data_IF_637298626318
#
_entry.id   IF_637298626318
#
_cell.length_a   1.000
_cell.length_b   1.000
_cell.length_c   1.000
_cell.angle_alpha   90.00
_cell.angle_beta   90.00
_cell.angle_gamma   90.00
#
_symmetry.space_group_name_H-M   'P 1'
#
loop_
_entity.id
_entity.type
_entity.pdbx_description
1 polymer ?
#
# COMPACT_ATOMS: atom_id res chain seq x y z
N UNK A 1 -0.24 52.05 -68.25
CA UNK A 1 0.78 52.96 -68.13
C UNK A 1 -0.01 54.31 -67.60
N UNK A 2 0.22 54.69 -66.31
CA UNK A 2 1.44 55.07 -65.57
C UNK A 2 1.08 55.21 -63.74
N UNK A 3 1.51 55.03 -62.92
CA UNK A 3 1.09 55.40 -61.75
C UNK A 3 1.53 56.34 -60.72
N UNK A 4 0.89 57.18 -59.92
CA UNK A 4 1.58 57.36 -58.92
C UNK A 4 0.87 58.53 -58.63
N UNK A 5 0.80 59.40 -57.52
CA UNK A 5 0.91 59.19 -55.98
C UNK A 5 -0.44 60.34 -55.21
N UNK A 6 -0.39 59.47 -53.88
CA UNK A 6 -0.79 59.87 -52.19
C UNK A 6 -1.77 60.78 -51.92
N UNK A 7 -2.46 59.95 -51.01
CA UNK A 7 -2.77 60.42 -49.61
C UNK A 7 -4.43 61.21 -49.77
N UNK A 8 -5.41 60.63 -49.21
CA UNK A 8 -5.92 61.11 -47.80
C UNK A 8 -6.74 59.62 -47.56
N UNK A 9 -6.60 58.98 -46.35
CA UNK A 9 -7.33 57.86 -45.51
C UNK A 9 -8.84 58.51 -45.39
N UNK A 10 -9.63 57.61 -45.24
CA UNK A 10 -10.95 57.74 -45.03
C UNK A 10 -11.51 56.21 -44.62
N UNK A 11 -12.06 56.27 -43.91
CA UNK A 11 -13.50 55.67 -43.21
C UNK A 11 -12.92 53.97 -43.28
N UNK A 12 -13.70 53.70 -42.17
CA UNK A 12 -14.33 52.75 -41.37
C UNK A 12 -14.26 50.84 -41.13
N UNK A 13 -13.58 50.41 -40.37
CA UNK A 13 -14.89 49.88 -39.89
C UNK A 13 -14.77 49.56 -38.21
N UNK A 14 -15.57 49.13 -37.79
CA UNK A 14 -16.12 49.01 -36.74
C UNK A 14 -15.77 47.54 -35.81
N UNK A 15 -14.48 47.70 -35.15
CA UNK A 15 -14.33 46.64 -33.88
C UNK A 15 -14.26 46.96 -32.91
N UNK A 16 -15.09 46.47 -32.12
CA UNK A 16 -15.05 46.73 -30.80
C UNK A 16 -14.75 45.69 -29.89
N UNK A 17 -13.84 44.99 -29.46
CA UNK A 17 -13.44 44.04 -28.49
C UNK A 17 -11.87 43.77 -28.40
N UNK A 18 -12.11 44.68 -27.20
CA UNK A 18 -11.36 44.03 -26.53
C UNK A 18 -10.53 42.50 -26.23
N UNK A 19 -9.86 42.33 -26.92
CA UNK A 19 -9.01 41.19 -26.71
C UNK A 19 -8.15 41.44 -25.70
N UNK A 20 -8.75 41.54 -24.45
CA UNK A 20 -7.95 40.63 -22.98
C UNK A 20 -7.21 39.79 -22.98
N UNK A 21 -6.20 40.25 -23.39
CA UNK A 21 -5.21 38.49 -23.79
C UNK A 21 -4.57 38.57 -21.85
N UNK A 22 -6.36 37.76 -21.00
CA UNK A 22 -5.97 36.75 -19.78
C UNK A 22 -4.59 35.87 -20.03
N UNK A 23 -3.02 36.24 -20.19
CA UNK A 23 -2.37 35.82 -20.18
C UNK A 23 -2.61 34.34 -18.33
N UNK A 24 -3.01 33.31 -18.95
CA UNK A 24 -3.20 32.26 -18.09
C UNK A 24 -1.75 32.10 -17.59
N UNK A 25 -1.74 32.60 -16.20
CA UNK A 25 -0.57 32.32 -15.50
C UNK A 25 -0.88 30.86 -15.16
N UNK A 26 -0.11 29.87 -16.09
CA UNK A 26 -0.07 28.51 -15.61
C UNK A 26 0.31 28.58 -14.18
N UNK A 27 -0.32 28.63 -13.48
CA UNK A 27 0.04 28.39 -12.36
C UNK A 27 0.42 26.74 -11.78
N UNK A 28 1.91 26.63 -12.24
CA UNK A 28 2.47 25.72 -11.76
C UNK A 28 3.03 25.14 -10.39
N UNK A 29 1.72 25.58 -10.02
CA UNK A 29 1.17 24.92 -8.06
C UNK A 29 1.82 23.47 -8.55
N UNK A 30 3.10 23.29 -7.70
CA UNK A 30 3.82 22.09 -7.49
C UNK A 30 2.75 21.71 -5.99
N UNK A 31 1.63 20.91 -6.86
CA UNK A 31 1.24 20.25 -6.25
C UNK A 31 1.48 19.25 -5.98
N UNK A 32 2.38 18.81 -4.40
CA UNK A 32 2.59 18.22 -3.99
C UNK A 32 1.50 16.49 -4.43
N UNK A 33 1.74 15.69 -4.84
CA UNK A 33 0.22 15.01 -5.17
C UNK A 33 -0.19 14.37 -3.81
N UNK A 34 -1.15 15.22 -3.41
CA UNK A 34 -2.15 14.70 -2.37
C UNK A 34 -1.43 13.85 -1.60
N UNK A 35 -0.32 13.55 -0.97
CA UNK A 35 0.25 12.56 -0.22
C UNK A 35 -0.47 12.66 0.59
N UNK A 36 -0.54 11.21 0.80
CA UNK A 36 -1.37 10.50 2.02
C UNK A 36 -2.63 11.52 2.73
N UNK A 37 -3.90 11.68 2.01
CA UNK A 37 -4.87 12.26 2.11
C UNK A 37 -5.35 11.61 3.30
N UNK A 38 -6.52 11.77 4.14
CA UNK A 38 -7.70 10.97 4.17
C UNK A 38 -8.34 9.99 3.50
N UNK A 39 -8.38 8.91 3.35
CA UNK A 39 -9.08 8.30 2.34
C UNK A 39 -10.30 7.71 3.07
N UNK A 40 -10.97 7.94 3.71
CA UNK A 40 -12.34 7.71 4.37
C UNK A 40 -12.33 6.24 4.98
N UNK A 41 -11.32 5.98 5.78
CA UNK A 41 -11.35 4.51 6.22
C UNK A 41 -12.66 4.22 6.63
N UNK A 42 -12.80 3.03 6.84
CA UNK A 42 -13.72 2.51 7.77
C UNK A 42 -14.21 2.89 9.02
N UNK A 43 -15.18 3.48 9.33
CA UNK A 43 -15.44 3.97 11.12
C UNK A 43 -15.68 3.15 11.40
N UNK A 44 -16.65 2.02 11.19
CA UNK A 44 -17.06 0.95 12.33
C UNK A 44 -16.22 -0.45 12.16
N UNK A 45 -15.11 -1.00 12.41
CA UNK A 45 -14.17 -1.59 12.58
C UNK A 45 -14.56 -2.30 13.83
N UNK A 46 -14.40 -3.61 13.89
CA UNK A 46 -13.81 -4.47 14.97
C UNK A 46 -12.95 -4.99 14.66
N UNK A 47 -12.07 -4.46 16.08
CA UNK A 47 -10.47 -4.71 15.78
C UNK A 47 -10.31 -6.24 16.54
N UNK A 48 -10.93 -6.73 17.02
CA UNK A 48 -10.78 -8.10 17.58
C UNK A 48 -11.26 -8.92 16.22
N UNK A 49 -11.84 -9.06 15.20
CA UNK A 49 -12.39 -9.85 14.12
C UNK A 49 -11.01 -9.33 12.78
N UNK A 50 -10.31 -8.62 13.12
CA UNK A 50 -9.02 -8.41 11.99
C UNK A 50 -7.92 -9.01 12.90
N UNK A 51 -8.13 -9.37 13.89
CA UNK A 51 -7.08 -10.17 14.58
C UNK A 51 -6.34 -11.55 13.72
N UNK A 52 -4.99 -11.56 14.61
CA UNK A 52 -4.42 -13.14 13.63
C UNK A 52 -3.65 -12.95 11.87
N UNK A 53 -3.80 -14.17 11.33
CA UNK A 53 -3.18 -14.46 10.36
C UNK A 53 -3.79 -13.99 9.04
N UNK A 54 -3.10 -13.28 8.09
CA UNK A 54 -3.45 -12.62 6.48
C UNK A 54 -2.20 -13.06 5.77
N UNK A 55 -3.31 -13.60 4.51
CA UNK A 55 -2.18 -13.65 3.51
C UNK A 55 -2.03 -13.12 2.44
N UNK A 56 -1.21 -12.07 1.84
CA UNK A 56 -1.28 -11.57 0.72
C UNK A 56 -1.96 -11.72 -0.56
N UNK A 57 -2.37 -11.04 -1.18
CA UNK A 57 -3.05 -11.97 -3.04
C UNK A 57 -2.54 -10.54 -3.55
N UNK A 58 -2.69 -9.42 -3.49
CA UNK A 58 -2.05 -8.20 -4.83
C UNK A 58 -1.89 -7.51 -3.81
N UNK A 59 -1.02 -6.40 -3.94
CA UNK A 59 0.14 -5.25 -3.53
C UNK A 59 -0.17 -4.20 -4.92
N UNK A 60 -0.35 -2.87 -4.66
CA UNK A 60 -0.89 -1.62 -5.44
C UNK A 60 0.23 -0.59 -5.58
N UNK A 61 1.14 -0.29 -5.97
CA UNK A 61 1.81 0.89 -5.76
C UNK A 61 0.69 2.05 -6.25
N UNK A 62 0.24 3.22 -5.46
CA UNK A 62 -0.13 4.43 -6.16
C UNK A 62 0.54 5.18 -6.77
N UNK A 63 1.86 5.78 -6.62
CA UNK A 63 2.53 6.56 -7.36
C UNK A 63 3.13 6.50 -8.68
N UNK A 64 2.80 5.87 -9.43
CA UNK A 64 3.88 4.83 -10.78
C UNK A 64 2.29 5.45 -11.39
N UNK A 65 2.81 6.24 -12.48
CA UNK A 65 1.68 6.33 -13.35
C UNK A 65 2.11 4.93 -14.77
N UNK A 66 3.42 4.11 -14.59
CA UNK A 66 3.51 2.95 -15.34
C UNK A 66 2.58 1.60 -15.08
N UNK A 67 1.65 1.54 -16.01
CA UNK A 67 1.34 -0.09 -15.70
C UNK A 67 2.05 -0.67 -15.81
N UNK A 68 2.04 -1.92 -14.62
CA UNK A 68 2.67 -2.90 -14.49
C UNK A 68 1.71 -4.25 -13.97
N UNK A 69 2.01 -5.26 -14.38
CA UNK A 69 1.18 -6.03 -13.41
C UNK A 69 2.99 -7.39 -13.98
N UNK A 70 2.73 -7.59 -12.44
CA UNK A 70 4.10 -8.60 -11.48
C UNK A 70 4.07 -9.98 -10.74
N UNK A 71 3.92 -10.96 -11.17
CA UNK A 71 4.11 -12.23 -10.48
C UNK A 71 5.30 -12.03 -9.74
N UNK A 72 4.91 -12.83 -8.04
CA UNK A 72 6.16 -12.91 -7.04
C UNK A 72 5.31 -14.33 -6.47
N UNK A 73 6.57 -15.16 -6.76
CA UNK A 73 6.65 -16.97 -6.22
C UNK A 73 6.62 -16.16 -4.51
N UNK A 74 7.39 -15.24 -4.06
CA UNK A 74 7.09 -15.20 -2.64
C UNK A 74 5.36 -14.71 -2.01
N UNK A 75 5.18 -14.96 -0.53
CA UNK A 75 4.15 -14.92 -0.50
C UNK A 75 4.35 -13.89 0.95
N UNK A 76 3.01 -12.83 1.13
CA UNK A 76 3.49 -11.83 2.26
C UNK A 76 2.08 -12.42 3.29
N UNK A 77 2.39 -12.70 4.26
CA UNK A 77 1.94 -12.92 5.66
C UNK A 77 2.37 -12.09 6.93
N UNK A 78 1.03 -11.67 6.88
CA UNK A 78 0.35 -10.55 7.35
C UNK A 78 -0.07 -10.81 9.09
N UNK A 79 0.67 -10.42 10.29
CA UNK A 79 0.10 -10.94 11.65
C UNK A 79 -0.18 -10.14 12.62
N UNK A 80 -1.68 -9.45 12.71
CA UNK A 80 -2.16 -8.22 13.79
C UNK A 80 -2.57 -8.91 15.03
N UNK A 81 -1.77 -8.27 15.62
CA UNK A 81 -1.97 -8.32 17.54
C UNK A 81 -2.10 -7.01 18.31
N UNK A 82 -2.22 -7.79 19.53
CA UNK A 82 -2.46 -6.61 20.36
C UNK A 82 -1.15 -6.71 20.91
N UNK A 83 -0.78 -5.35 21.36
CA UNK A 83 0.40 -5.07 22.56
C UNK A 83 -0.32 -4.76 23.77
N UNK A 84 0.05 -5.89 24.70
CA UNK A 84 -0.46 -6.05 26.21
C UNK A 84 0.73 -4.63 26.98
N UNK A 85 0.46 -4.21 27.90
CA UNK A 85 0.98 -3.07 28.36
C UNK A 85 2.44 -3.69 29.01
N UNK A 86 3.05 -4.78 28.77
CA UNK A 86 4.23 -5.42 29.57
C UNK A 86 5.21 -4.64 28.69
N UNK A 87 4.92 -4.03 27.80
CA UNK A 87 6.29 -3.61 26.74
C UNK A 87 6.54 -1.93 26.97
N UNK A 88 5.23 -1.40 27.21
CA UNK A 88 5.53 -0.40 27.54
C UNK A 88 6.37 0.76 28.61
N UNK A 89 6.02 -0.22 29.81
CA UNK A 89 7.36 0.61 30.77
C UNK A 89 8.92 0.15 30.45
N UNK A 90 9.17 1.15 29.77
CA UNK A 90 10.48 1.69 30.06
C UNK A 90 10.51 2.42 31.37
N UNK A 91 10.66 1.67 32.36
CA UNK A 91 11.43 2.07 33.87
C UNK A 91 11.92 3.29 33.60
N UNK A 92 11.62 4.34 33.36
CA UNK A 92 12.87 5.37 34.05
C UNK A 92 13.15 5.60 35.86
N UNK A 93 14.40 4.65 36.03
CA UNK A 93 14.91 4.42 36.91
C UNK A 93 15.05 5.87 37.58
N UNK A 94 13.93 5.42 39.16
CA UNK A 94 13.90 7.08 39.74
C UNK A 94 15.97 7.54 39.87
N UNK A 95 16.36 8.66 39.08
CA UNK A 95 17.43 9.31 39.94
C UNK A 95 17.56 9.75 41.07
N UNK A 96 18.69 8.87 41.87
CA UNK A 96 18.76 9.28 43.70
C UNK A 96 19.19 10.60 43.59
N UNK A 97 18.33 11.49 44.11
CA UNK A 97 18.85 12.53 44.33
C UNK A 97 18.50 14.11 44.21
N UNK A 98 17.47 14.58 44.68
CA UNK A 98 17.03 15.86 44.61
C UNK A 98 16.02 16.17 46.03
N UNK A 99 16.34 16.35 47.30
CA UNK A 99 15.89 17.25 48.53
C UNK A 99 14.56 18.52 47.64
N UNK A 100 13.23 17.59 47.81
CA UNK A 100 12.84 19.51 47.41
C UNK A 100 11.32 18.69 48.15
N UNK A 101 10.40 19.68 48.92
CA UNK A 101 9.38 20.20 49.89
C UNK A 101 8.51 19.58 49.25
N UNK A 102 7.66 18.61 49.70
CA UNK A 102 5.92 17.92 48.87
C UNK A 102 4.86 19.04 48.78
N UNK A 103 4.67 18.77 47.69
CA UNK A 103 3.46 19.34 47.16
C UNK A 103 3.00 18.46 46.19
N UNK A 104 2.15 17.44 47.18
CA UNK A 104 0.68 16.45 46.73
C UNK A 104 -0.04 16.46 45.86
N UNK A 105 0.34 17.62 44.88
CA UNK A 105 -0.66 17.47 43.59
C UNK A 105 -0.80 16.18 42.94
N UNK A 106 -1.91 15.81 42.99
CA UNK A 106 -2.71 14.59 42.50
C UNK A 106 -2.34 14.43 41.32
N UNK A 107 -0.85 13.80 41.31
CA UNK A 107 -0.52 13.48 39.21
C UNK A 107 -1.41 12.33 39.63
N UNK A 108 -2.65 12.23 38.92
CA UNK A 108 -3.52 11.46 38.40
C UNK A 108 -2.58 10.97 37.38
N UNK A 109 -1.83 9.66 37.21
CA UNK A 109 -1.23 8.82 36.48
C UNK A 109 -2.71 8.94 35.48
N UNK A 110 -2.73 9.55 34.70
CA UNK A 110 -3.32 9.29 33.20
C UNK A 110 -2.37 8.37 32.52
N UNK A 111 -2.47 6.93 33.05
CA UNK A 111 -2.02 6.32 32.11
C UNK A 111 -3.23 6.27 30.96
N UNK A 112 -2.83 6.78 30.03
CA UNK A 112 -3.89 7.35 28.55
C UNK A 112 -3.57 5.65 27.96
N UNK A 113 -5.07 4.52 28.18
CA UNK A 113 -4.64 3.40 27.88
C UNK A 113 -5.00 3.61 26.14
N UNK A 114 -3.72 4.03 26.04
CA UNK A 114 -3.98 3.75 24.25
C UNK A 114 -3.71 2.44 23.76
N UNK A 115 -4.70 2.26 23.37
CA UNK A 115 -4.61 0.57 22.48
C UNK A 115 -3.44 0.60 21.45
N UNK A 116 -2.93 -0.26 21.51
CA UNK A 116 -1.65 -0.38 20.36
C UNK A 116 -1.87 -1.73 19.50
N UNK A 117 -1.68 -1.41 18.80
CA UNK A 117 -1.62 -2.77 17.27
C UNK A 117 -0.70 -2.96 16.97
N UNK A 118 0.24 -4.28 17.10
CA UNK A 118 1.45 -4.81 16.35
C UNK A 118 0.65 -5.38 14.78
N UNK A 119 1.77 -5.11 14.04
CA UNK A 119 1.45 -6.03 12.95
C UNK A 119 3.23 -6.31 12.36
N UNK A 120 2.88 -7.59 12.66
CA UNK A 120 4.14 -8.34 11.55
C UNK A 120 3.96 -8.51 10.33
N UNK A 121 4.94 -8.15 9.31
CA UNK A 121 4.77 -8.55 8.11
C UNK A 121 5.95 -9.49 7.56
N UNK A 122 6.07 -10.66 7.45
CA UNK A 122 6.74 -11.31 6.28
C UNK A 122 6.63 -11.72 5.08
N UNK A 123 7.93 -11.90 4.78
CA UNK A 123 8.21 -12.36 3.41
C UNK A 123 9.67 -12.34 2.96
N UNK A 124 9.70 -13.50 2.39
CA UNK A 124 11.35 -13.80 1.97
C UNK A 124 12.59 -13.55 2.77
N UNK A 125 12.20 -14.38 3.81
CA UNK A 125 13.45 -14.99 5.19
C UNK A 125 13.31 -13.22 5.79
N UNK A 126 12.44 -11.87 5.29
CA UNK A 126 12.49 -10.93 5.91
C UNK A 126 11.16 -10.55 6.74
N UNK A 127 11.39 -9.84 8.32
CA UNK A 127 10.12 -10.28 8.99
C UNK A 127 10.75 -8.79 9.82
N UNK A 128 9.31 -7.99 9.41
CA UNK A 128 9.44 -6.59 9.94
C UNK A 128 7.69 -6.24 10.84
N UNK A 129 8.90 -5.92 11.98
CA UNK A 129 7.58 -5.97 13.14
C UNK A 129 7.28 -4.31 13.18
N UNK A 130 6.18 -3.87 13.40
CA UNK A 130 5.38 -2.42 13.13
C UNK A 130 4.10 -2.29 14.23
N UNK A 131 4.29 -1.44 15.16
CA UNK A 131 3.51 -0.61 16.21
C UNK A 131 2.72 0.57 15.95
N UNK A 132 1.72 0.18 16.50
CA UNK A 132 0.78 1.23 15.65
C UNK A 132 -0.40 1.59 16.91
N UNK A 133 -0.50 3.42 16.77
CA UNK A 133 -1.67 3.58 17.87
C UNK A 133 -3.03 3.74 17.21
N UNK A 134 -4.07 2.69 17.47
CA UNK A 134 -5.36 3.09 17.33
C UNK A 134 -6.29 4.43 17.63
N UNK A 135 -6.64 4.82 16.89
CA UNK A 135 -7.44 5.97 16.94
C UNK A 135 -8.89 5.61 17.39
N UNK A 136 -9.37 5.55 18.49
CA UNK A 136 -11.07 5.64 18.88
C UNK A 136 -11.59 6.17 18.33
N UNK A 137 -11.92 7.23 18.08
CA UNK A 137 -12.50 7.74 17.33
C UNK A 137 -12.67 7.51 15.55
N UNK A 138 -11.87 7.14 15.12
CA UNK A 138 -11.52 6.71 13.76
C UNK A 138 -10.99 4.87 13.57
N UNK A 139 -11.51 4.07 13.84
CA UNK A 139 -10.69 2.83 14.15
C UNK A 139 -10.22 1.83 12.68
N UNK A 140 -10.62 2.27 11.70
CA UNK A 140 -10.20 2.32 10.53
C UNK A 140 -8.57 3.58 10.21
N UNK A 141 -8.22 4.10 11.30
CA UNK A 141 -6.72 5.01 10.71
C UNK A 141 -6.20 4.70 11.94
N UNK A 142 -4.95 4.25 12.12
CA UNK A 142 -4.26 4.11 12.63
C UNK A 142 -2.45 4.58 12.40
N UNK A 143 -2.07 5.03 13.01
CA UNK A 143 -0.77 5.93 12.98
C UNK A 143 0.37 5.27 13.80
N UNK A 144 1.46 4.90 12.87
CA UNK A 144 2.81 4.21 13.20
C UNK A 144 3.58 5.80 13.85
N UNK A 145 3.94 5.37 14.88
CA UNK A 145 5.36 5.85 15.81
C UNK A 145 6.62 5.78 14.96
N UNK A 146 7.26 6.46 14.56
CA UNK A 146 8.62 6.14 14.38
C UNK A 146 9.00 5.86 16.05
N UNK A 147 9.71 5.08 16.17
CA UNK A 147 10.80 4.92 17.30
C UNK A 147 11.18 5.88 18.22
N UNK A 148 10.29 6.07 19.05
CA UNK A 148 10.09 6.99 20.40
C UNK A 148 11.60 6.45 21.13
N UNK A 149 12.53 5.70 21.10
CA UNK A 149 14.02 5.84 21.98
C UNK A 149 15.08 5.45 20.71
N UNK A 150 15.95 6.53 21.03
CA UNK A 150 17.10 6.77 20.36
C UNK A 150 18.50 5.83 21.39
N UNK A 151 19.07 4.94 20.15
CA UNK A 151 20.49 5.09 20.87
C UNK A 151 20.92 5.19 19.40
N UNK A 152 21.93 5.29 19.25
CA UNK A 152 22.76 5.54 18.00
C UNK A 152 23.04 4.36 17.21
N UNK A 153 22.44 3.07 17.63
CA UNK A 153 22.93 1.68 16.94
C UNK A 153 21.73 0.41 16.45
N UNK A 154 20.60 1.53 16.48
CA UNK A 154 19.74 0.41 16.48
C UNK A 154 18.87 1.05 14.84
N UNK A 155 19.29 1.37 13.86
CA UNK A 155 18.63 2.06 12.51
C UNK A 155 18.87 0.69 11.47
N UNK A 156 19.45 -0.45 11.91
CA UNK A 156 19.10 -1.24 10.72
C UNK A 156 17.45 -2.53 10.45
N UNK A 157 16.82 -1.52 9.75
CA UNK A 157 15.82 -2.34 8.82
C UNK A 157 14.86 -2.37 9.70
N UNK A 158 13.47 -1.76 9.38
CA UNK A 158 12.07 -1.47 9.98
C UNK A 158 11.58 -1.00 10.56
N UNK A 159 11.85 0.70 10.97
CA UNK A 159 10.94 1.97 11.12
C UNK A 159 10.44 2.47 9.50
N UNK A 160 9.43 2.47 9.12
CA UNK A 160 8.48 3.50 8.26
C UNK A 160 7.38 4.33 9.72
N UNK A 161 7.25 5.54 9.14
CA UNK A 161 6.82 6.61 9.90
C UNK A 161 5.57 6.97 8.83
N UNK A 162 4.30 6.95 9.40
CA UNK A 162 3.26 6.82 8.37
C UNK A 162 1.52 6.77 9.19
N UNK A 163 1.02 6.44 7.97
CA UNK A 163 -0.39 5.79 8.53
C UNK A 163 -0.78 4.49 7.68
N UNK A 164 -1.80 3.96 8.42
CA UNK A 164 -2.67 2.84 7.57
C UNK A 164 -4.00 2.97 7.90
N UNK A 165 -4.43 2.47 6.59
CA UNK A 165 -5.68 2.83 6.51
C UNK A 165 -6.45 1.97 6.08
N UNK A 166 -7.74 1.24 6.89
CA UNK A 166 -8.04 0.25 6.85
C UNK A 166 -9.64 0.53 5.57
N UNK A 167 -9.19 0.03 4.63
CA UNK A 167 -10.18 0.57 3.46
C UNK A 167 -11.48 -0.62 3.31
N UNK A 168 -11.02 -1.61 3.70
CA UNK A 168 -12.33 -2.76 3.94
C UNK A 168 -11.70 -3.66 4.86
N UNK A 169 -12.99 -4.39 5.43
CA UNK A 169 -12.44 -5.22 6.11
C UNK A 169 -13.85 -6.21 6.43
N UNK A 170 -13.77 -7.47 5.58
CA UNK A 170 -15.19 -8.14 5.28
C UNK A 170 -14.44 -9.67 6.07
N UNK A 171 -15.40 -10.04 6.57
CA UNK A 171 -14.84 -11.80 6.50
C UNK A 171 -13.41 -12.77 6.75
N UNK A 172 -13.34 -12.50 5.29
CA UNK A 172 -12.17 -13.55 4.09
C UNK A 172 -11.26 -12.67 4.11
N UNK A 173 -11.53 -11.39 3.76
CA UNK A 173 -10.89 -10.46 2.77
C UNK A 173 -10.56 -8.88 3.44
N UNK A 174 -9.12 -8.51 3.75
CA UNK A 174 -8.73 -7.22 4.37
C UNK A 174 -7.96 -6.35 3.36
N UNK A 175 -8.41 -5.13 3.39
CA UNK A 175 -7.79 -3.89 2.33
C UNK A 175 -7.27 -2.70 3.16
N UNK A 176 -5.94 -3.32 3.29
CA UNK A 176 -4.77 -1.68 3.98
C UNK A 176 -4.09 -0.84 3.09
N UNK A 177 -4.14 0.41 2.85
CA UNK A 177 -3.66 1.19 2.23
C UNK A 177 -2.35 1.80 3.17
N UNK A 178 -1.61 1.88 3.60
CA UNK A 178 -0.01 2.80 4.09
C UNK A 178 0.55 3.51 3.13
N UNK A 179 0.38 4.60 3.54
CA UNK A 179 1.15 5.41 3.61
C UNK A 179 1.97 5.92 4.54
N UNK A 180 3.60 5.93 3.48
CA UNK A 180 4.80 5.85 3.97
C UNK A 180 5.73 7.24 3.95
N UNK A 181 5.30 7.99 5.14
CA UNK A 181 5.96 9.36 4.95
C UNK A 181 7.73 9.18 5.01
N UNK A 182 8.23 8.28 5.45
CA UNK A 182 9.86 8.16 5.28
C UNK A 182 10.07 6.45 5.42
N UNK A 183 11.33 6.02 4.90
CA UNK A 183 12.23 6.84 4.28
C UNK A 183 11.48 7.24 2.32
N UNK A 184 10.34 6.91 1.94
CA UNK A 184 10.55 7.00 0.66
C UNK A 184 9.05 7.25 0.23
N UNK A 185 8.50 8.39 1.22
CA UNK A 185 7.19 8.24 0.26
C UNK A 185 6.52 7.59 -0.48
N UNK A 186 6.48 6.35 0.08
CA UNK A 186 5.67 5.77 -0.74
C UNK A 186 3.73 5.36 -0.36
N UNK A 187 3.39 5.29 -1.41
CA UNK A 187 1.87 5.26 -1.41
C UNK A 187 1.37 3.92 -1.64
N UNK A 188 0.84 2.71 -1.10
CA UNK A 188 0.60 1.57 -1.74
C UNK A 188 -0.54 0.87 -0.87
N UNK A 189 -1.28 -0.23 -1.37
CA UNK A 189 -2.22 -0.98 -0.83
C UNK A 189 -1.91 -2.28 -0.79
N UNK A 190 -2.22 -3.11 -0.31
CA UNK A 190 -2.40 -4.37 -0.15
C UNK A 190 -3.55 -5.28 0.25
N UNK A 191 -4.00 -6.09 -0.71
CA UNK A 191 -5.41 -6.90 -0.49
C UNK A 191 -4.73 -8.43 0.12
N UNK A 192 -5.39 -8.61 1.29
CA UNK A 192 -5.15 -9.93 2.54
C UNK A 192 -6.58 -10.98 2.42
N UNK A 193 -6.08 -11.88 2.71
CA UNK A 193 -7.30 -12.73 2.31
C UNK A 193 -6.65 -14.03 4.09
N UNK A 194 -7.95 -14.38 4.34
CA UNK A 194 -7.86 -15.70 5.82
C UNK A 194 -7.01 -16.81 5.44
N UNK A 195 -7.26 -16.77 4.17
CA UNK A 195 -6.43 -18.56 3.44
C UNK A 195 -5.66 -17.70 1.86
N UNK A 196 -4.47 -18.79 1.90
CA UNK A 196 -4.14 -18.17 0.72
C UNK A 196 -5.01 -18.57 -0.51
N UNK A 197 -4.82 -17.65 -1.47
CA UNK A 197 -5.55 -17.84 -2.71
C UNK A 197 -6.65 -18.43 -2.46
N UNK A 198 -6.99 -17.73 -2.25
CA UNK A 198 -8.92 -17.95 -1.71
C UNK A 198 -9.80 -16.84 -2.40
N UNK A 199 -9.42 -15.47 -3.07
CA UNK A 199 -9.97 -14.23 -3.35
C UNK A 199 -10.37 -14.70 -4.78
N UNK A 200 -11.70 -14.62 -5.28
CA UNK A 200 -12.10 -14.66 -6.57
C UNK A 200 -11.68 -13.73 -7.43
N UNK A 201 -11.67 -13.97 -8.50
CA UNK A 201 -11.49 -12.62 -9.76
C UNK A 201 -12.61 -11.31 -9.06
N UNK A 202 -13.70 -11.67 -8.82
CA UNK A 202 -14.67 -10.62 -8.57
C UNK A 202 -14.07 -9.92 -7.43
N UNK A 203 -13.60 -10.90 -6.37
CA UNK A 203 -13.49 -10.00 -5.18
C UNK A 203 -12.11 -9.25 -5.22
N UNK A 204 -11.35 -9.25 -5.71
CA UNK A 204 -10.24 -8.50 -6.65
C UNK A 204 -10.57 -7.63 -7.16
N UNK A 205 -11.63 -7.76 -8.50
CA UNK A 205 -12.20 -6.50 -9.22
C UNK A 205 -13.03 -5.43 -8.10
N UNK A 206 -13.41 -6.58 -7.65
CA UNK A 206 -14.30 -5.33 -6.28
C UNK A 206 -13.43 -4.61 -5.41
N UNK A 207 -12.25 -4.93 -5.05
CA UNK A 207 -11.31 -3.72 -4.19
C UNK A 207 -10.53 -3.26 -5.40
N UNK A 208 -10.16 -3.64 -6.56
CA UNK A 208 -9.79 -2.26 -8.04
C UNK A 208 -10.71 -1.44 -8.28
N UNK A 209 -11.73 -1.69 -7.90
CA UNK A 209 -13.05 -0.47 -7.87
C UNK A 209 -13.27 0.08 -6.48
N UNK A 210 -12.87 -0.05 -5.66
CA UNK A 210 -12.82 0.25 -4.48
C UNK A 210 -12.00 1.64 -4.48
N UNK A 211 -10.75 1.21 -4.49
CA UNK A 211 -9.39 1.83 -4.20
C UNK A 211 -9.18 2.94 -5.54
N UNK A 212 -10.01 2.88 -6.82
CA UNK A 212 -10.06 3.52 -7.59
C UNK A 212 -11.12 4.61 -7.36
N UNK A 213 -12.40 4.37 -6.96
CA UNK A 213 -13.16 5.75 -6.41
C UNK A 213 -12.71 6.28 -5.49
N UNK A 214 -11.59 6.07 -4.57
CA UNK A 214 -10.77 6.57 -2.97
C UNK A 214 -9.31 7.29 -4.06
N UNK A 215 -9.58 7.31 -5.06
CA UNK A 215 -8.32 8.34 -6.06
C UNK A 215 -6.90 7.45 -6.05
N UNK A 216 -7.19 6.27 -5.88
CA UNK A 216 -6.09 5.13 -5.81
C UNK A 216 -5.75 4.15 -7.17
N UNK A 217 -4.93 4.96 -7.92
CA UNK A 217 -4.94 4.18 -9.63
C UNK A 217 -4.35 2.83 -9.30
N UNK A 218 -5.10 1.91 -9.58
CA UNK A 218 -4.51 0.10 -9.29
C UNK A 218 -3.48 -0.44 -10.75
N UNK A 219 -3.00 0.32 -11.08
CA UNK A 219 -2.25 -0.13 -12.59
C UNK A 219 -1.22 -0.50 -12.20
N UNK A 220 0.14 0.15 -11.64
CA UNK A 220 1.39 -1.07 -10.96
C UNK A 220 0.72 -1.62 -9.50
N UNK A 221 0.73 -3.08 -10.14
CA UNK A 221 0.16 -4.62 -9.24
C UNK A 221 1.39 -5.75 -9.36
N UNK A 222 1.61 -5.47 -7.65
CA UNK A 222 2.35 -7.16 -7.23
C UNK A 222 1.57 -8.15 -6.84
N UNK A 223 0.93 -9.17 -7.93
CA UNK A 223 0.66 -10.36 -7.16
C UNK A 223 1.83 -10.73 -6.43
N UNK A 224 1.26 -11.40 -5.03
CA UNK A 224 1.61 -12.17 -4.49
C UNK A 224 1.22 -13.68 -3.90
N UNK A 225 2.09 -14.45 -3.41
CA UNK A 225 1.32 -15.85 -3.00
C UNK A 225 1.25 -16.47 -4.38
N UNK A 226 1.39 -15.98 -5.31
CA UNK A 226 0.47 -17.01 -6.63
C UNK A 226 1.36 -18.47 -5.92
N UNK A 227 0.92 -19.45 -6.49
CA UNK A 227 1.54 -20.75 -6.70
C UNK A 227 2.41 -20.52 -7.96
N UNK A 228 3.95 -20.67 -7.48
CA UNK A 228 4.61 -21.66 -8.33
C UNK A 228 4.99 -23.02 -8.92
N UNK A 229 3.66 -23.69 -7.96
CA UNK A 229 3.07 -24.78 -9.26
C UNK A 229 3.32 -24.33 -10.88
N UNK A 230 4.66 -24.68 -11.08
CA UNK A 230 4.53 -24.58 -12.79
C UNK A 230 3.46 -26.02 -12.86
N UNK A 231 2.59 -25.00 -13.88
CA UNK A 231 1.88 -25.53 -14.85
C UNK A 231 3.11 -26.78 -15.13
N UNK A 232 3.04 -27.76 -15.05
CA UNK A 232 3.47 -28.80 -16.18
C UNK A 232 2.82 -28.55 -17.09
N UNK A 233 1.77 -27.78 -17.86
CA UNK A 233 1.52 -27.76 -19.07
C UNK A 233 2.50 -28.66 -20.13
N UNK A 234 2.16 -30.22 -20.04
CA UNK A 234 1.72 -30.91 -21.23
C UNK A 234 3.02 -31.15 -21.79
N UNK A 235 4.46 -30.89 -21.53
CA UNK A 235 5.54 -31.39 -22.37
C UNK A 235 5.58 -33.06 -22.35
N UNK A 236 4.87 -33.70 -22.31
CA UNK A 236 4.40 -35.19 -22.23
C UNK A 236 3.20 -35.59 -23.42
N UNK A 237 2.94 -34.78 -24.00
CA UNK A 237 2.11 -35.28 -25.10
C UNK A 237 2.75 -35.91 -26.68
N UNK A 238 4.13 -35.45 -27.12
CA UNK A 238 4.90 -35.94 -27.53
C UNK A 238 5.88 -36.96 -27.34
N UNK A 239 6.29 -36.96 -27.09
CA UNK A 239 7.39 -38.41 -26.23
C UNK A 239 6.61 -39.67 -26.26
N UNK A 240 6.23 -39.80 -25.82
CA UNK A 240 4.93 -40.86 -25.43
C UNK A 240 4.47 -41.80 -26.92
N UNK A 241 3.47 -40.57 -27.86
CA UNK A 241 3.55 -41.10 -29.06
C UNK A 241 4.66 -41.59 -30.10
N UNK A 242 5.96 -40.98 -29.76
CA UNK A 242 7.10 -41.55 -30.34
C UNK A 242 7.23 -42.83 -30.03
N UNK A 243 7.57 -43.08 -29.08
CA UNK A 243 7.80 -44.33 -27.97
C UNK A 243 6.84 -45.32 -28.56
N UNK A 244 5.54 -44.96 -28.39
CA UNK A 244 4.28 -45.93 -28.84
C UNK A 244 4.14 -46.12 -30.63
N UNK A 245 4.93 -45.47 -31.56
CA UNK A 245 4.97 -45.81 -32.69
C UNK A 245 6.03 -46.56 -33.28
N UNK A 246 7.20 -46.31 -32.35
CA UNK A 246 7.88 -47.66 -32.62
C UNK A 246 8.26 -48.79 -32.45
N UNK A 247 7.32 -49.27 -31.19
CA UNK A 247 7.24 -50.12 -30.86
C UNK A 247 6.98 -51.27 -31.97
N UNK A 248 6.09 -51.44 -32.74
CA UNK A 248 5.36 -52.14 -34.17
C UNK A 248 6.61 -52.02 -35.14
N UNK A 249 7.56 -50.91 -35.05
CA UNK A 249 8.76 -51.48 -36.71
C UNK A 249 9.63 -52.41 -35.46
N UNK A 250 10.33 -52.05 -34.07
CA UNK A 250 11.30 -52.98 -33.69
C UNK A 250 10.43 -54.40 -33.60
N UNK A 251 9.09 -54.63 -33.76
CA UNK A 251 8.91 -56.40 -33.62
C UNK A 251 8.60 -56.74 -35.02
N UNK A 252 8.99 -56.03 -35.73
CA UNK A 252 9.07 -56.29 -37.42
C UNK A 252 10.93 -56.71 -37.49
N UNK A 253 11.71 -56.34 -37.29
CA UNK A 253 13.05 -56.48 -37.35
C UNK A 253 13.29 -57.39 -36.30
N UNK A 254 12.58 -58.10 -35.32
CA UNK A 254 13.06 -59.15 -34.70
C UNK A 254 12.64 -60.48 -34.98
N UNK A 255 12.04 -60.23 -36.26
CA UNK A 255 11.50 -61.64 -37.34
C UNK A 255 11.94 -61.85 -38.06
N UNK A 256 13.42 -61.87 -38.65
CA UNK A 256 14.65 -62.02 -39.74
C UNK A 256 15.81 -62.64 -39.26
#
# INVERSE_FOLDING_TARGET
STKCVRMKSVISLIVPFFLVVLAVADDELTGSPLYCQDLNPQSHLDIEQIMGLWYGSEIYTHHDNEERELVYNSCVVIHLGEVTNEMTTTERSPRPGEYGYGNTYRSRNIRQNYRYLKLIWDEREKTLEYTMRLNASRRGFWITSAPQGGGPFELEHGTFSGTVQVMKAVGDHLVLTFCQHFPSGTLFSIVLSRRPNTLTFEDIQSVRNLLKRRGLPTTNVRKVCRNGSRRLEGAISGTILLLLATLPVLSKLLVI
#
